data_IF_517863653563
#
_entry.id   IF_517863653563
#
_cell.length_a   1.000
_cell.length_b   1.000
_cell.length_c   1.000
_cell.angle_alpha   90.00
_cell.angle_beta   90.00
_cell.angle_gamma   90.00
#
_symmetry.space_group_name_H-M   'P 1'
#
loop_
_entity.id
_entity.type
_entity.pdbx_description
1 polymer ?
#
# COMPACT_ATOMS: atom_id res chain seq x y z
N UNK A 1 -11.57 9.48 26.08
CA UNK A 1 -11.87 10.86 25.85
C UNK A 1 -10.68 11.50 24.88
N UNK A 2 -11.48 11.38 23.22
CA UNK A 2 -10.94 11.98 22.35
C UNK A 2 -11.33 13.46 22.09
N UNK A 3 -10.63 14.44 22.99
CA UNK A 3 -10.59 15.60 22.87
C UNK A 3 -9.50 16.63 23.49
N UNK A 4 -9.20 17.68 22.79
CA UNK A 4 -7.80 18.42 22.71
C UNK A 4 -6.22 17.97 22.53
N UNK A 5 -6.30 17.57 20.87
CA UNK A 5 -5.21 17.77 20.27
C UNK A 5 -5.69 19.39 19.03
N UNK A 6 -7.15 19.92 18.88
CA UNK A 6 -7.24 20.72 18.29
C UNK A 6 -7.72 22.29 18.73
N UNK A 7 -6.06 22.65 18.79
CA UNK A 7 -5.97 24.17 19.53
C UNK A 7 -4.38 24.51 19.68
N UNK A 8 -3.76 24.32 18.61
CA UNK A 8 -2.72 25.40 18.20
C UNK A 8 -3.20 25.79 16.89
N UNK A 9 -3.15 27.06 16.67
CA UNK A 9 -2.93 27.92 15.30
C UNK A 9 -1.04 27.29 14.63
N UNK A 10 -1.24 26.38 13.98
CA UNK A 10 0.25 25.67 13.55
C UNK A 10 -0.18 25.97 11.99
N UNK A 11 0.11 27.02 11.37
CA UNK A 11 0.27 27.09 9.91
C UNK A 11 0.67 25.20 9.14
N UNK A 12 -0.28 24.59 9.42
CA UNK A 12 -0.12 23.55 8.58
C UNK A 12 0.58 23.12 7.30
N UNK A 13 0.22 24.41 6.42
CA UNK A 13 1.19 24.30 5.36
C UNK A 13 2.61 24.28 5.46
N UNK A 14 2.69 22.77 5.08
CA UNK A 14 3.58 22.52 4.96
C UNK A 14 4.40 22.89 3.28
N UNK A 15 5.45 23.46 3.27
CA UNK A 15 6.31 24.28 2.14
C UNK A 15 6.31 23.48 0.72
N UNK A 16 6.48 21.83 1.00
CA UNK A 16 6.65 20.97 0.43
C UNK A 16 5.06 20.19 0.16
N UNK A 17 4.30 20.54 0.46
CA UNK A 17 3.03 20.37 0.33
C UNK A 17 2.63 20.20 -1.66
N UNK A 18 3.57 19.39 -2.08
CA UNK A 18 3.69 18.96 -3.75
C UNK A 18 2.26 18.22 -3.40
N UNK A 19 1.65 17.47 -2.90
CA UNK A 19 0.54 16.71 -2.82
C UNK A 19 -0.69 17.53 -3.55
N UNK A 20 -1.50 17.22 -4.07
CA UNK A 20 -2.70 17.63 -5.03
C UNK A 20 -3.79 17.59 -4.32
N UNK A 21 -4.29 17.80 -2.83
CA UNK A 21 -5.28 18.22 -1.81
C UNK A 21 -5.46 19.27 -2.27
N UNK A 22 -7.28 19.63 -2.23
CA UNK A 22 -7.97 20.58 -2.79
C UNK A 22 -7.81 21.63 -2.07
N UNK A 23 -7.18 21.34 -0.31
CA UNK A 23 -7.32 22.50 0.32
C UNK A 23 -5.66 22.80 0.75
N UNK A 24 -4.88 22.80 0.39
CA UNK A 24 -3.47 22.67 0.57
C UNK A 24 -3.12 23.46 1.92
N UNK A 25 -3.81 24.21 2.15
CA UNK A 25 -3.20 25.58 3.44
C UNK A 25 -3.73 24.67 4.39
N UNK A 26 -4.83 24.00 4.31
CA UNK A 26 -5.49 23.27 5.69
C UNK A 26 -4.87 21.47 5.45
N UNK A 27 -3.96 21.27 4.97
CA UNK A 27 -3.82 19.82 4.57
C UNK A 27 -3.16 19.55 6.07
N UNK A 28 -3.35 18.50 6.65
CA UNK A 28 -2.51 17.61 7.91
C UNK A 28 -2.06 16.34 7.34
N UNK A 29 -1.76 16.07 6.25
CA UNK A 29 -1.63 14.49 5.72
C UNK A 29 0.13 14.66 5.82
N UNK A 30 0.52 15.75 5.54
CA UNK A 30 2.16 15.71 5.59
C UNK A 30 2.50 15.57 7.00
N UNK A 31 1.55 16.51 7.73
CA UNK A 31 2.36 16.82 9.19
C UNK A 31 2.45 15.77 9.71
N UNK A 32 0.88 15.25 9.47
CA UNK A 32 0.62 13.49 10.41
C UNK A 32 1.68 12.38 9.44
N UNK A 33 1.86 12.48 8.68
CA UNK A 33 3.12 11.52 8.16
C UNK A 33 4.40 11.75 8.66
N UNK A 34 5.23 12.99 9.04
CA UNK A 34 6.04 13.37 9.70
C UNK A 34 5.93 13.06 11.45
N UNK A 35 4.73 13.38 11.98
CA UNK A 35 4.73 12.59 13.06
C UNK A 35 4.75 11.94 13.52
N UNK A 36 4.06 10.41 12.61
CA UNK A 36 3.10 9.15 12.96
C UNK A 36 5.06 8.45 12.04
N UNK A 37 5.49 8.81 11.37
CA UNK A 37 6.64 7.72 10.65
C UNK A 37 7.78 8.92 10.51
N UNK A 38 8.48 8.73 11.94
CA UNK A 38 9.96 9.18 11.76
C UNK A 38 10.79 8.00 11.43
N UNK A 39 11.99 8.79 10.66
CA UNK A 39 13.15 7.78 10.37
C UNK A 39 13.24 6.80 11.49
N UNK A 40 13.89 5.64 11.64
CA UNK A 40 14.01 4.83 12.59
C UNK A 40 15.69 3.88 11.95
N UNK A 41 16.25 3.47 12.79
CA UNK A 41 17.02 2.22 12.69
C UNK A 41 17.16 1.09 13.15
N UNK A 42 17.16 0.15 11.94
CA UNK A 42 17.14 -1.10 12.05
C UNK A 42 18.35 -1.66 12.06
N UNK A 43 18.78 -2.34 12.74
CA UNK A 43 20.23 -2.64 12.92
C UNK A 43 21.55 -1.78 12.85
N UNK A 44 21.83 -1.73 12.11
CA UNK A 44 22.86 -0.51 11.48
C UNK A 44 22.53 0.45 10.48
N UNK A 45 20.51 0.20 9.93
CA UNK A 45 20.54 0.67 8.85
C UNK A 45 19.72 1.72 8.98
N UNK A 46 19.88 3.20 8.90
CA UNK A 46 18.69 4.16 8.58
C UNK A 46 17.82 3.79 7.78
N UNK A 47 16.52 3.60 8.09
CA UNK A 47 15.52 3.37 7.48
C UNK A 47 14.61 5.26 7.00
N UNK A 48 14.48 5.74 6.37
CA UNK A 48 13.69 6.60 6.28
C UNK A 48 12.28 6.68 5.58
N UNK A 49 11.15 6.40 6.11
CA UNK A 49 10.11 6.48 5.77
C UNK A 49 9.16 7.08 4.51
N UNK A 50 9.04 6.83 3.16
CA UNK A 50 8.74 7.38 2.15
C UNK A 50 7.08 7.68 2.39
N UNK A 51 6.64 8.82 2.44
CA UNK A 51 5.23 9.83 2.06
C UNK A 51 4.83 9.95 0.75
N UNK A 52 4.42 8.75 -0.11
CA UNK A 52 4.13 8.76 -1.40
C UNK A 52 2.86 9.43 -1.36
N UNK A 53 2.75 10.50 -2.63
CA UNK A 53 1.57 10.90 -2.65
C UNK A 53 0.97 10.94 -3.80
N UNK A 54 -0.40 11.55 -4.14
CA UNK A 54 -0.94 11.75 -5.92
C UNK A 54 -0.77 12.72 -6.02
N UNK A 55 -0.82 12.94 -7.44
CA UNK A 55 -0.81 13.68 -8.25
C UNK A 55 -2.06 14.54 -8.32
N UNK A 56 -2.48 15.56 -9.24
CA UNK A 56 -3.57 16.32 -9.62
C UNK A 56 -5.19 15.16 -9.94
N UNK A 57 -4.03 13.91 -10.95
CA UNK A 57 -4.83 13.45 -11.65
C UNK A 57 -5.69 12.38 -10.54
N UNK A 58 -5.07 11.86 -9.05
CA UNK A 58 -5.41 10.74 -8.22
C UNK A 58 -4.44 9.81 -8.74
N UNK A 59 -3.15 9.65 -9.54
CA UNK A 59 -2.02 8.98 -9.26
C UNK A 59 -1.03 8.35 -8.45
N UNK A 60 -0.43 7.73 -7.85
CA UNK A 60 0.63 7.74 -6.81
C UNK A 60 2.03 8.17 -7.66
N UNK A 61 2.36 8.91 -6.98
CA UNK A 61 3.97 8.97 -7.63
C UNK A 61 5.10 7.69 -7.12
N UNK A 62 5.40 7.25 -8.03
CA UNK A 62 6.50 6.09 -7.82
C UNK A 62 7.97 6.23 -8.80
N UNK A 63 8.18 7.63 -8.60
CA UNK A 63 9.06 8.03 -9.25
C UNK A 63 10.46 7.32 -7.94
N UNK A 64 11.32 6.89 -8.20
CA UNK A 64 12.60 6.53 -7.11
C UNK A 64 11.98 5.25 -6.36
N UNK A 65 10.84 4.54 -6.72
CA UNK A 65 10.15 3.27 -6.37
C UNK A 65 11.15 2.61 -5.95
N UNK A 66 11.26 1.72 -4.77
CA UNK A 66 12.46 0.86 -4.36
C UNK A 66 11.31 -0.23 -3.94
N UNK A 67 11.57 -1.85 -4.12
CA UNK A 67 10.92 -2.73 -3.51
C UNK A 67 11.22 -2.31 -2.20
N UNK A 68 12.47 -2.27 -1.22
CA UNK A 68 12.81 -2.46 -0.08
C UNK A 68 12.52 -1.20 0.93
N UNK A 69 11.75 0.03 0.06
CA UNK A 69 11.43 0.99 0.61
C UNK A 69 10.15 1.02 1.88
N UNK A 70 10.40 1.82 3.02
CA UNK A 70 9.20 1.56 3.83
C UNK A 70 8.00 2.91 3.29
N UNK A 71 7.23 2.39 2.72
CA UNK A 71 6.49 3.59 2.19
C UNK A 71 4.68 3.45 2.83
N UNK A 72 4.40 4.78 2.64
CA UNK A 72 2.91 4.90 3.26
C UNK A 72 2.74 6.22 2.55
N UNK A 73 0.66 5.83 1.92
CA UNK A 73 -0.04 6.84 1.54
C UNK A 73 -0.68 7.53 2.65
N UNK A 74 -0.73 8.65 2.95
CA UNK A 74 -1.47 9.62 3.88
C UNK A 74 -2.18 10.15 3.36
N UNK A 75 -3.87 9.24 2.99
CA UNK A 75 -4.79 10.09 2.35
C UNK A 75 -5.14 10.79 3.67
N UNK A 76 -6.20 12.09 2.76
CA UNK A 76 -6.57 12.84 3.36
C UNK A 76 -8.23 12.26 4.13
N UNK A 77 -8.01 13.29 5.56
CA UNK A 77 -9.61 13.35 6.12
C UNK A 77 -10.65 14.35 6.58
N UNK A 78 -11.60 14.36 7.37
CA UNK A 78 -12.25 15.47 7.03
C UNK A 78 -11.56 16.24 7.53
N UNK A 79 -10.55 16.12 8.48
CA UNK A 79 -9.95 17.28 9.22
C UNK A 79 -8.83 17.88 8.11
N UNK A 80 -8.90 17.84 7.56
CA UNK A 80 -8.00 18.36 6.09
C UNK A 80 -8.97 19.45 5.30
N UNK A 81 -10.71 19.08 5.46
CA UNK A 81 -11.20 20.29 4.95
C UNK A 81 -11.82 20.25 3.36
N UNK A 82 -11.00 19.51 2.97
CA UNK A 82 -11.13 19.57 1.13
C UNK A 82 -12.37 17.94 0.89
N UNK A 83 -12.24 18.21 -0.11
CA UNK A 83 -13.93 17.18 -0.24
C UNK A 83 -13.65 15.57 -0.37
N UNK A 84 -14.83 15.07 -0.73
CA UNK A 84 -14.50 13.64 -0.68
C UNK A 84 -13.82 13.53 -1.98
N UNK A 85 -13.84 14.21 -3.18
CA UNK A 85 -13.22 14.29 -4.24
C UNK A 85 -11.86 14.14 -4.70
N UNK A 86 -11.29 14.74 -3.26
CA UNK A 86 -10.09 15.31 -3.05
C UNK A 86 -9.13 14.22 -3.86
N UNK A 87 -8.06 14.41 -4.77
CA UNK A 87 -6.87 12.93 -5.18
C UNK A 87 -6.20 12.53 -4.24
N UNK A 88 -6.22 13.50 -2.79
CA UNK A 88 -5.71 12.56 -1.61
C UNK A 88 -6.66 11.44 -0.98
N UNK A 89 -7.89 11.09 -1.85
CA UNK A 89 -8.57 10.00 -0.78
C UNK A 89 -9.17 9.07 -2.01
N UNK A 90 -8.20 8.29 -2.42
CA UNK A 90 -8.28 7.47 -3.73
C UNK A 90 -8.82 5.97 -2.91
N UNK A 91 -8.22 5.71 -2.12
CA UNK A 91 -8.48 4.23 -1.33
C UNK A 91 -9.75 4.18 -0.90
N UNK A 92 -9.96 5.68 0.15
CA UNK A 92 -11.38 5.87 0.58
C UNK A 92 -12.82 5.85 -0.41
N UNK A 93 -11.81 6.03 -1.54
CA UNK A 93 -13.71 5.73 -2.52
C UNK A 93 -13.41 3.71 -3.00
N UNK A 94 -13.09 3.20 -2.23
CA UNK A 94 -12.92 1.97 -2.90
C UNK A 94 -12.45 1.67 -3.68
N UNK A 95 -12.54 -0.03 -4.60
CA UNK A 95 -12.96 -0.55 -5.65
C UNK A 95 -13.59 0.46 -6.90
N UNK A 96 -12.91 0.94 -8.08
CA UNK A 96 -13.19 1.81 -9.10
C UNK A 96 -13.12 1.23 -10.17
N UNK A 97 -12.40 0.38 -10.29
CA UNK A 97 -12.02 -0.38 -11.84
C UNK A 97 -13.05 -1.82 -12.10
N UNK A 98 -12.43 -1.57 -13.52
CA UNK A 98 -13.72 -2.67 -13.93
C UNK A 98 -12.47 -3.97 -14.44
N UNK A 99 -12.56 -5.08 -13.17
CA UNK A 99 -11.76 -6.03 -13.00
C UNK A 99 -12.23 -7.70 -13.46
N UNK A 100 -11.79 -8.88 -14.02
CA UNK A 100 -12.43 -9.89 -14.69
C UNK A 100 -11.94 -11.06 -13.42
N UNK A 101 -12.36 -11.60 -12.81
CA UNK A 101 -12.17 -12.97 -12.48
C UNK A 101 -11.92 -13.95 -13.02
N UNK A 102 -10.68 -14.57 -13.08
CA UNK A 102 -10.87 -15.77 -14.29
C UNK A 102 -10.26 -17.30 -14.09
N UNK A 103 -10.09 -18.16 -14.33
CA UNK A 103 -9.31 -19.45 -14.06
C UNK A 103 -8.38 -19.15 -15.16
N UNK A 104 -7.33 -19.19 -14.25
CA UNK A 104 -6.08 -19.50 -15.05
C UNK A 104 -5.32 -20.70 -15.81
N UNK A 105 -5.43 -21.65 -14.39
CA UNK A 105 -5.20 -23.17 -14.80
C UNK A 105 -4.98 -23.82 -13.25
N UNK A 106 -4.77 -25.21 -13.81
CA UNK A 106 -5.12 -26.40 -12.15
C UNK A 106 -3.40 -26.22 -11.45
N UNK A 107 -2.95 -25.38 -11.69
CA UNK A 107 -1.69 -24.71 -10.88
C UNK A 107 -1.95 -23.75 -10.12
N UNK A 108 -2.36 -22.96 -10.89
CA UNK A 108 -2.35 -21.15 -10.31
C UNK A 108 -4.09 -20.80 -9.72
N UNK A 109 -4.88 -21.59 -10.59
CA UNK A 109 -6.16 -21.31 -10.24
C UNK A 109 -6.69 -20.23 -10.14
N UNK A 110 -7.03 -19.47 -9.10
CA UNK A 110 -7.93 -18.20 -10.19
C UNK A 110 -6.86 -16.89 -10.15
N UNK A 111 -7.32 -16.40 -11.16
CA UNK A 111 -6.41 -14.80 -11.26
C UNK A 111 -7.14 -13.57 -11.93
N UNK A 112 -6.91 -12.31 -11.72
CA UNK A 112 -7.24 -11.12 -11.86
C UNK A 112 -6.69 -10.38 -13.23
N UNK A 113 -7.54 -10.07 -14.44
CA UNK A 113 -7.34 -9.55 -15.62
C UNK A 113 -8.09 -7.79 -15.75
N UNK A 114 -7.37 -7.04 -16.09
CA UNK A 114 -7.81 -5.92 -15.98
C UNK A 114 -8.81 -5.91 -17.21
N UNK A 115 -10.19 -5.21 -17.24
CA UNK A 115 -11.03 -5.41 -17.90
C UNK A 115 -11.90 -3.91 -18.91
N UNK A 116 -10.32 -2.93 -17.84
CA UNK A 116 -10.22 -1.41 -18.27
C UNK A 116 -8.99 -1.14 -18.65
N UNK A 117 -8.15 -0.18 -19.28
CA UNK A 117 -7.12 0.29 -19.31
C UNK A 117 -6.98 0.92 -17.82
N UNK A 118 -5.89 0.61 -17.46
CA UNK A 118 -5.03 0.95 -16.01
C UNK A 118 -3.74 1.59 -16.40
N UNK A 119 -3.53 2.91 -15.28
CA UNK A 119 -2.63 3.23 -15.63
C UNK A 119 -1.35 3.09 -14.37
N UNK A 120 -0.10 3.45 -14.64
CA UNK A 120 0.97 3.47 -13.71
C UNK A 120 0.50 4.66 -12.47
N UNK A 121 0.66 3.95 -11.51
CA UNK A 121 0.37 4.73 -10.03
C UNK A 121 -1.61 4.66 -9.93
N UNK A 122 -1.96 4.23 -10.74
CA UNK A 122 -3.54 4.39 -9.91
C UNK A 122 -3.91 3.28 -9.15
N UNK A 123 -5.14 3.24 -8.27
CA UNK A 123 -5.26 2.65 -7.38
C UNK A 123 -6.58 1.43 -7.95
N UNK A 124 -5.56 -0.09 -7.43
CA UNK A 124 -6.25 -0.75 -7.94
C UNK A 124 -7.73 -1.23 -7.27
N UNK A 125 -7.28 -1.55 -6.01
CA UNK A 125 -8.28 -2.68 -4.99
C UNK A 125 -7.17 -2.46 -3.32
N UNK A 126 -8.01 -2.98 -2.43
CA UNK A 126 -7.64 -2.51 -1.15
C UNK A 126 -7.60 -4.43 -1.07
N UNK A 127 -6.34 -4.92 0.22
CA UNK A 127 -5.99 -6.15 0.28
C UNK A 127 -6.94 -6.06 1.22
N UNK A 128 -8.38 -6.80 1.54
CA UNK A 128 -9.04 -7.03 2.50
C UNK A 128 -9.37 -8.52 2.80
N UNK A 129 -9.76 -8.27 4.16
CA UNK A 129 -9.58 -9.57 5.12
C UNK A 129 -9.38 -9.69 6.15
N UNK A 130 -9.52 -10.82 7.47
CA UNK A 130 -9.36 -10.85 8.69
C UNK A 130 -8.37 -10.42 9.51
N UNK A 131 -8.55 -9.30 10.16
CA UNK A 131 -6.85 -9.17 11.26
C UNK A 131 -7.34 -10.05 12.13
N UNK A 132 -6.02 -10.83 12.15
CA UNK A 132 -5.12 -11.48 13.08
C UNK A 132 -4.04 -11.37 14.44
N UNK A 133 -3.72 -11.70 15.22
CA UNK A 133 -3.02 -11.23 16.02
C UNK A 133 -2.08 -12.69 15.62
N UNK A 134 -0.88 -13.19 15.32
CA UNK A 134 0.36 -14.27 15.09
C UNK A 134 0.29 -14.71 16.42
N UNK A 135 -0.25 -15.73 16.84
CA UNK A 135 -0.02 -16.76 17.87
C UNK A 135 1.43 -17.36 17.61
N UNK A 136 2.53 -17.84 19.14
CA UNK A 136 3.06 -18.87 18.86
C UNK A 136 2.53 -20.27 18.96
N UNK A 137 2.99 -20.50 17.49
CA UNK A 137 2.57 -22.35 17.81
C UNK A 137 1.74 -22.41 16.83
N UNK A 138 0.54 -21.26 15.90
CA UNK A 138 -0.79 -21.67 15.38
C UNK A 138 -0.19 -22.48 14.09
N UNK A 139 -1.01 -23.48 13.65
CA UNK A 139 -0.63 -24.14 12.53
C UNK A 139 -1.72 -24.04 11.66
N UNK A 140 -1.89 -23.29 10.52
CA UNK A 140 -2.73 -22.87 9.53
C UNK A 140 -2.55 -22.59 8.44
N UNK A 141 -3.05 -22.48 6.92
CA UNK A 141 -3.08 -21.89 5.70
C UNK A 141 -2.58 -20.88 5.41
N UNK A 142 -1.67 -20.40 5.41
CA UNK A 142 -0.63 -18.77 5.50
C UNK A 142 -0.91 -18.33 4.41
N UNK A 143 -0.95 -18.85 2.74
CA UNK A 143 -0.99 -18.98 1.68
C UNK A 143 -1.35 -17.44 1.44
N UNK A 144 -2.52 -16.87 2.11
CA UNK A 144 -2.77 -15.28 1.30
C UNK A 144 -3.10 -14.55 3.01
N UNK A 145 -1.66 -14.96 4.01
CA UNK A 145 -1.70 -13.74 4.93
C UNK A 145 -0.43 -12.74 4.45
N UNK A 146 -1.06 -11.11 4.71
CA UNK A 146 -0.37 -9.83 4.94
C UNK A 146 -0.08 -9.66 6.06
N UNK A 147 1.18 -10.09 6.13
CA UNK A 147 1.95 -9.89 7.21
C UNK A 147 2.44 -7.97 7.68
N UNK A 148 1.73 -7.99 8.62
CA UNK A 148 2.48 -5.68 8.83
C UNK A 148 2.67 -5.44 10.37
N UNK A 149 4.17 -5.04 10.51
CA UNK A 149 4.37 -4.30 11.73
C UNK A 149 3.63 -3.36 12.64
N UNK A 150 3.19 -3.45 13.80
CA UNK A 150 2.77 -2.06 13.83
C UNK A 150 3.90 -1.36 14.10
N UNK A 151 3.93 0.13 13.42
CA UNK A 151 4.66 0.98 12.71
C UNK A 151 5.34 1.49 14.30
N UNK A 152 4.30 1.80 15.08
CA UNK A 152 4.85 2.02 16.02
C UNK A 152 4.17 1.61 17.56
N UNK A 153 4.83 0.99 18.85
CA UNK A 153 5.07 0.19 19.78
C UNK A 153 4.25 1.36 20.61
N UNK A 154 4.32 2.10 21.03
CA UNK A 154 4.04 3.41 21.84
C UNK A 154 3.24 4.35 21.59
N UNK A 155 2.31 3.88 20.87
CA UNK A 155 0.74 4.56 20.59
C UNK A 155 0.03 3.69 21.58
N UNK A 156 -0.97 4.44 22.24
CA UNK A 156 -2.07 4.21 22.93
C UNK A 156 -3.50 3.59 22.16
N UNK A 157 -3.48 3.88 21.02
CA UNK A 157 -4.07 3.53 20.16
C UNK A 157 -3.69 3.15 18.95
N UNK A 158 -3.30 1.81 18.63
CA UNK A 158 -2.55 0.97 17.45
C UNK A 158 -3.07 1.79 16.21
N UNK A 159 -2.29 2.10 15.30
CA UNK A 159 -2.71 2.57 14.07
C UNK A 159 -2.57 1.14 13.24
N UNK A 160 -3.55 0.84 12.75
CA UNK A 160 -3.81 -0.01 11.89
C UNK A 160 -3.71 0.45 10.39
N UNK A 161 -2.83 -0.35 9.60
CA UNK A 161 -2.76 0.42 8.07
C UNK A 161 -4.10 -0.58 7.30
N UNK A 162 -4.39 0.33 6.35
CA UNK A 162 -4.81 0.20 5.34
C UNK A 162 -3.67 -0.66 3.95
N UNK A 163 -3.73 -2.13 3.18
CA UNK A 163 -2.82 -1.85 2.41
C UNK A 163 -3.57 -1.98 1.33
N UNK A 164 -3.36 -1.12 0.27
CA UNK A 164 -3.61 -0.48 -1.09
C UNK A 164 -2.97 -1.45 -2.13
N UNK A 165 -3.35 -1.46 -3.16
CA UNK A 165 -2.83 -2.41 -4.55
C UNK A 165 -2.53 -0.77 -5.54
N UNK A 166 -1.55 -0.98 -5.73
CA UNK A 166 -1.79 0.14 -7.05
C UNK A 166 -0.85 -0.45 -8.09
N UNK A 167 -0.85 -0.23 -9.12
CA UNK A 167 -0.24 -0.16 -10.71
C UNK A 167 1.11 -0.02 -10.46
N UNK A 168 1.75 -0.14 -10.80
CA UNK A 168 3.07 -0.06 -11.35
C UNK A 168 3.69 0.54 -12.47
N UNK A 169 2.91 0.00 -13.14
CA UNK A 169 3.21 0.53 -14.91
C UNK A 169 1.83 0.58 -15.51
N UNK A 170 1.69 1.23 -16.80
CA UNK A 170 0.25 1.00 -17.25
C UNK A 170 -0.18 -0.34 -17.84
N UNK A 171 -1.28 -0.82 -17.45
CA UNK A 171 -1.62 -1.82 -17.57
C UNK A 171 -2.89 -2.27 -18.73
N UNK A 172 -2.74 -2.98 -20.02
CA UNK A 172 -3.56 -2.65 -20.74
C UNK A 172 -5.07 -3.79 -20.68
N UNK A 173 -6.12 -4.02 -21.67
CA UNK A 173 -7.17 -4.34 -21.28
C UNK A 173 -6.86 -5.88 -21.46
N UNK A 174 -7.07 -6.79 -20.99
CA UNK A 174 -7.09 -8.79 -21.03
C UNK A 174 -5.64 -9.33 -20.08
N UNK A 175 -4.90 -7.75 -19.95
CA UNK A 175 -3.47 -8.29 -19.30
C UNK A 175 -3.74 -8.75 -17.31
N UNK A 176 -2.96 -9.30 -17.38
CA UNK A 176 -2.80 -10.09 -15.87
C UNK A 176 -2.79 -8.79 -14.84
N UNK A 177 -3.08 -8.58 -13.56
CA UNK A 177 -3.18 -7.89 -12.55
C UNK A 177 -2.51 -8.78 -11.80
N UNK A 178 -1.04 -8.64 -11.59
CA UNK A 178 -0.22 -9.60 -10.84
C UNK A 178 0.13 -8.57 -8.84
N UNK A 179 0.44 -9.78 -7.81
CA UNK A 179 1.17 -8.91 -6.66
C UNK A 179 2.52 -9.58 -6.69
N UNK A 180 3.48 -9.13 -6.52
CA UNK A 180 4.70 -9.59 -5.88
C UNK A 180 4.51 -10.06 -4.34
N UNK A 181 3.79 -11.79 -3.72
CA UNK A 181 3.92 -12.21 -2.90
C UNK A 181 5.12 -12.06 -2.21
N UNK A 182 6.00 -11.58 -2.68
CA UNK A 182 7.28 -12.17 -1.68
C UNK A 182 8.48 -11.74 -2.53
N UNK A 183 9.93 -10.71 -1.98
CA UNK A 183 10.95 -10.27 -2.33
C UNK A 183 11.45 -11.55 -3.22
N UNK A 184 12.18 -11.03 -4.32
CA UNK A 184 12.98 -11.47 -5.00
C UNK A 184 13.94 -12.63 -4.68
N UNK A 185 14.78 -11.84 -3.38
CA UNK A 185 15.70 -12.71 -2.92
C UNK A 185 14.95 -13.97 -2.16
N UNK A 186 13.89 -13.71 -1.57
CA UNK A 186 12.77 -14.81 -0.52
C UNK A 186 12.80 -15.60 -2.00
N UNK A 187 12.17 -15.89 -3.56
CA UNK A 187 11.99 -16.42 -4.49
C UNK A 187 13.27 -16.99 -5.01
N UNK A 188 14.28 -17.21 -4.59
CA UNK A 188 14.85 -17.56 -5.06
C UNK A 188 15.79 -18.80 -4.47
N UNK A 189 15.26 -19.14 -3.50
CA UNK A 189 15.47 -20.09 -2.81
C UNK A 189 14.63 -21.50 -3.07
N UNK A 190 15.09 -22.17 -3.53
CA UNK A 190 14.26 -24.08 -3.97
C UNK A 190 13.62 -24.24 -3.43
N UNK A 191 12.15 -23.99 -3.47
CA UNK A 191 11.51 -24.53 -2.82
C UNK A 191 10.69 -26.17 -3.30
N UNK A 192 9.56 -26.25 -2.69
CA UNK A 192 8.60 -27.53 -3.83
C UNK A 192 7.56 -26.65 -4.62
N UNK A 193 7.50 -25.90 -4.49
CA UNK A 193 6.62 -24.61 -5.59
C UNK A 193 7.07 -23.92 -6.64
N UNK A 194 7.27 -24.75 -7.61
CA UNK A 194 7.56 -23.66 -9.01
C UNK A 194 7.39 -22.42 -8.97
N UNK A 195 7.37 -21.21 -9.27
CA UNK A 195 6.92 -20.07 -9.74
C UNK A 195 6.16 -20.09 -11.09
N UNK A 196 5.00 -19.72 -11.49
CA UNK A 196 4.66 -19.99 -13.02
C UNK A 196 4.13 -18.32 -13.28
N UNK A 197 4.73 -17.51 -12.93
CA UNK A 197 4.29 -16.13 -13.60
C UNK A 197 4.31 -15.79 -14.72
N UNK A 198 5.73 -16.68 -15.68
CA UNK A 198 6.04 -16.44 -16.84
C UNK A 198 6.42 -18.12 -17.25
N UNK A 199 6.55 -18.55 -18.57
CA UNK A 199 7.38 -19.41 -19.03
C UNK A 199 8.66 -19.29 -18.36
N UNK A 200 9.27 -21.17 -17.88
CA UNK A 200 10.97 -20.95 -17.44
C UNK A 200 11.49 -20.41 -16.56
N UNK A 201 10.12 -19.78 -15.51
CA UNK A 201 10.17 -18.65 -14.56
C UNK A 201 11.53 -19.46 -13.33
N UNK A 202 12.49 -18.88 -12.76
CA UNK A 202 13.66 -19.59 -12.05
C UNK A 202 13.31 -19.68 -10.83
N UNK A 203 12.68 -19.20 -10.57
CA UNK A 203 11.98 -18.84 -9.02
C UNK A 203 10.77 -19.62 -8.54
N UNK A 204 11.21 -20.09 -7.26
CA UNK A 204 9.86 -20.78 -6.16
C UNK A 204 9.38 -19.82 -5.89
N UNK A 205 8.24 -20.20 -4.87
CA UNK A 205 7.57 -19.95 -4.15
C UNK A 205 8.00 -20.17 -2.29
N UNK A 206 8.34 -19.54 -2.23
CA UNK A 206 8.56 -19.65 -0.53
C UNK A 206 7.32 -20.59 0.13
N UNK A 207 8.07 -21.45 0.89
CA UNK A 207 7.02 -22.43 1.86
C UNK A 207 7.11 -21.69 3.21
N UNK A 208 6.51 -21.51 3.81
CA UNK A 208 6.47 -20.99 5.13
C UNK A 208 5.86 -21.77 6.15
#
# INVERSE_FOLDING_TARGET
MIRRLLSSRVNYADPNNIGACESPKKCRCNYRFQELFKPHVFGDILISPKNRQYNKDGLLDLEGHNSYDERVVMECSDACGCSWRCPRRQLQRGQQLSLVVYYLDDIRGFGVKAAEPIKKGQFISEYVGEMRVLKEGEVRDTSYDAGFALLNRNLKDPLIPRIGVYALQDIEVGEDVTVSYWSIDRMQEKSEIQCKCIEDCPNFLPYD
#
